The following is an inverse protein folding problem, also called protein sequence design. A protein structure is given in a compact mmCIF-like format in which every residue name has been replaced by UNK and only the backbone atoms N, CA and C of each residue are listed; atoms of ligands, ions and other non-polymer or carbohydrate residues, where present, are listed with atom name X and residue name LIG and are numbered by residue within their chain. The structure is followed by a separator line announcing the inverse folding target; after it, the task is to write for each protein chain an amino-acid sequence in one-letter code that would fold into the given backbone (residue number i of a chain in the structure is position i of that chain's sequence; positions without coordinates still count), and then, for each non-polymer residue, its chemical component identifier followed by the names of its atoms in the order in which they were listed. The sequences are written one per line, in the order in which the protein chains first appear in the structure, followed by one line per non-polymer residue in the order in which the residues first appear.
data_IF_229538475885
#
_entry.id   IF_229538475885
#
_cell.length_a   1.000
_cell.length_b   1.000
_cell.length_c   1.000
_cell.angle_alpha   90.00
_cell.angle_beta   90.00
_cell.angle_gamma   90.00
#
_symmetry.space_group_name_H-M   'P 1'
#
loop_
_entity.id
_entity.type
_entity.pdbx_description
1 polymer ?
#
# COMPACT_ATOMS: atom_id res chain seq x y z
N UNK A 1 -36.79 -2.75 1.33
CA UNK A 1 -36.02 -2.86 0.25
C UNK A 1 -34.85 -2.21 0.49
N UNK A 2 -34.12 -3.17 0.36
CA UNK A 2 -32.39 -2.38 0.48
C UNK A 2 -32.47 -1.17 -0.38
N UNK A 3 -31.45 -0.11 -0.10
CA UNK A 3 -30.90 0.42 -1.01
C UNK A 3 -29.94 0.63 -1.62
N UNK A 4 -30.22 -0.20 -3.28
CA UNK A 4 -29.18 -0.52 -4.14
C UNK A 4 -28.54 0.82 -4.64
N UNK A 5 -27.91 1.29 -3.67
CA UNK A 5 -26.57 2.24 -4.66
C UNK A 5 -26.34 2.01 -5.82
N UNK A 6 -26.10 2.60 -6.43
CA UNK A 6 -25.92 2.46 -8.18
C UNK A 6 -24.50 1.92 -7.90
N UNK A 7 -24.70 0.85 -9.16
CA UNK A 7 -23.30 -0.34 -9.01
C UNK A 7 -22.14 0.75 -9.30
N UNK A 8 -21.67 0.62 -8.47
CA UNK A 8 -20.09 1.17 -8.64
C UNK A 8 -19.38 0.61 -9.40
N UNK A 9 -18.76 1.22 -10.55
CA UNK A 9 -18.05 0.67 -11.50
C UNK A 9 -17.13 0.33 -11.41
N UNK A 10 -15.90 1.28 -10.27
CA UNK A 10 -14.60 0.89 -9.88
C UNK A 10 -15.34 0.90 -8.46
N UNK A 11 -15.12 -0.56 -7.81
CA UNK A 11 -15.21 -0.34 -5.79
C UNK A 11 -13.90 -1.43 -5.73
N UNK A 12 -13.73 -1.27 -4.42
CA UNK A 12 -12.61 -1.83 -3.74
C UNK A 12 -12.35 -2.07 -2.49
N UNK A 13 -12.46 -3.15 -2.07
CA UNK A 13 -12.35 -3.21 -0.52
C UNK A 13 -10.72 -4.05 0.14
N UNK A 14 -10.33 -3.28 1.21
CA UNK A 14 -8.85 -4.79 1.40
C UNK A 14 -9.08 -5.31 2.67
N UNK A 15 -9.74 -6.19 2.28
CA UNK A 15 -10.36 -7.11 3.60
C UNK A 15 -8.89 -7.56 4.80
N UNK A 16 -7.67 -7.78 3.77
CA UNK A 16 -6.85 -8.20 5.17
C UNK A 16 -5.38 -7.52 4.02
N UNK A 17 -4.29 -7.01 4.78
CA UNK A 17 -3.16 -6.76 4.89
C UNK A 17 -2.40 -7.09 5.93
N UNK A 18 -0.81 -7.17 5.45
CA UNK A 18 -0.32 -7.64 5.86
C UNK A 18 1.35 -6.42 6.32
N UNK A 19 0.90 -5.70 6.56
CA UNK A 19 1.61 -4.39 7.11
C UNK A 19 2.33 -4.07 8.36
N UNK A 20 3.95 -3.91 8.70
CA UNK A 20 4.46 -3.70 9.79
C UNK A 20 3.68 -2.72 10.27
N UNK A 21 3.44 -2.85 12.06
CA UNK A 21 2.97 -2.26 12.46
C UNK A 21 4.09 -1.12 12.88
N UNK A 22 5.61 -1.12 13.03
CA UNK A 22 6.73 -0.79 13.52
C UNK A 22 7.44 -1.46 12.67
N UNK A 23 8.71 -0.99 12.39
CA UNK A 23 10.19 -1.23 11.91
C UNK A 23 11.21 -0.57 12.37
N UNK A 24 12.64 -1.34 12.37
CA UNK A 24 14.25 -0.19 12.34
C UNK A 24 14.17 0.74 11.40
N UNK A 25 14.72 1.48 11.77
CA UNK A 25 15.50 2.49 10.73
C UNK A 25 16.38 1.94 9.81
N UNK A 26 16.16 2.06 8.38
CA UNK A 26 16.40 1.62 7.14
C UNK A 26 16.59 0.08 6.70
N UNK A 27 15.19 -0.42 8.08
CA UNK A 27 14.81 -1.74 7.45
C UNK A 27 13.92 -1.97 6.25
N UNK A 28 13.74 -3.20 5.34
CA UNK A 28 13.12 -3.56 4.52
C UNK A 28 11.80 -4.51 5.17
N UNK A 29 10.47 -4.40 4.27
CA UNK A 29 10.03 -5.22 4.93
C UNK A 29 9.09 -5.62 3.21
N UNK A 30 8.80 -6.75 3.68
CA UNK A 30 7.76 -7.45 2.25
C UNK A 30 5.76 -7.24 2.75
N UNK A 31 5.57 -6.70 2.16
CA UNK A 31 4.05 -6.10 2.56
C UNK A 31 3.25 -6.76 1.49
N UNK A 32 1.76 -7.57 2.30
CA UNK A 32 1.33 -8.15 1.36
C UNK A 32 -0.65 -7.27 1.78
N UNK A 33 -1.10 -6.91 0.88
CA UNK A 33 -2.36 -6.40 0.78
C UNK A 33 -3.43 -7.04 -0.07
N UNK A 34 -4.16 -7.59 0.47
CA UNK A 34 -5.76 -8.20 -0.29
C UNK A 34 -6.73 -7.95 -0.55
N UNK A 35 -7.14 -7.22 -1.92
CA UNK A 35 -7.87 -6.46 -2.32
C UNK A 35 -9.11 -7.49 -2.84
N UNK A 36 -10.28 -6.82 -2.67
CA UNK A 36 -11.32 -7.57 -3.44
C UNK A 36 -12.21 -6.44 -4.40
N UNK A 37 -12.47 -7.61 -5.67
CA UNK A 37 -13.25 -5.99 -6.69
C UNK A 37 -14.34 -6.56 -6.16
N UNK A 38 -14.94 -5.28 -5.39
CA UNK A 38 -16.14 -5.41 -5.09
C UNK A 38 -17.39 -4.45 -6.62
N UNK A 39 -16.76 -3.87 -7.41
CA UNK A 39 -17.14 -3.11 -8.26
C UNK A 39 -17.65 -3.96 -9.38
N UNK A 40 -18.23 -3.71 -10.57
CA UNK A 40 -18.68 -4.34 -11.84
C UNK A 40 -17.72 -4.60 -13.00
N UNK A 41 -16.44 -4.11 -12.99
CA UNK A 41 -15.53 -4.24 -14.11
C UNK A 41 -14.58 -4.93 -13.62
N UNK A 42 -14.22 -6.12 -14.52
CA UNK A 42 -12.85 -6.47 -14.45
C UNK A 42 -11.56 -5.82 -13.90
N UNK A 43 -10.65 -5.76 -13.18
CA UNK A 43 -9.31 -5.05 -12.71
C UNK A 43 -8.20 -5.99 -13.90
N UNK A 44 -7.30 -5.22 -14.72
CA UNK A 44 -6.34 -5.90 -15.18
C UNK A 44 -5.34 -4.85 -15.59
N UNK A 45 -4.06 -5.45 -15.77
CA UNK A 45 -2.91 -4.02 -16.13
C UNK A 45 -3.09 -3.46 -17.02
N UNK A 46 -3.47 -4.09 -17.86
CA UNK A 46 -4.17 -3.49 -19.63
C UNK A 46 -4.75 -2.16 -19.13
N UNK A 47 -5.87 -2.41 -18.35
CA UNK A 47 -7.02 -1.33 -17.69
C UNK A 47 -6.42 -0.39 -16.82
N UNK A 48 -4.78 -0.56 -16.56
CA UNK A 48 -4.12 0.25 -15.94
C UNK A 48 -4.41 0.45 -14.17
N UNK A 49 -5.11 -0.79 -13.92
CA UNK A 49 -5.41 -0.99 -12.48
C UNK A 49 -3.90 -1.17 -11.73
N UNK A 50 -4.04 -0.29 -10.71
CA UNK A 50 -2.79 -0.59 -9.55
C UNK A 50 -3.34 -0.23 -8.00
N UNK A 51 -2.61 -0.96 -6.88
CA UNK A 51 -2.89 -0.35 -6.12
C UNK A 51 -1.43 0.81 -5.81
N UNK A 52 -2.56 1.58 -5.12
CA UNK A 52 -1.79 3.41 -5.22
C UNK A 52 -1.62 3.35 -4.20
N UNK A 53 -0.10 3.71 -3.66
CA UNK A 53 0.12 4.63 -2.48
C UNK A 53 0.10 5.62 -2.02
N UNK A 54 -1.12 6.76 -1.24
CA UNK A 54 -2.03 7.68 -1.17
C UNK A 54 -0.79 8.32 -0.39
N UNK A 55 -0.17 8.20 0.99
CA UNK A 55 0.37 9.10 1.72
C UNK A 55 1.70 7.95 2.58
N UNK A 56 2.70 8.39 2.49
CA UNK A 56 3.97 7.64 3.28
C UNK A 56 5.09 7.34 2.05
N UNK A 57 4.40 7.33 1.18
CA UNK A 57 5.46 6.68 -0.09
C UNK A 57 7.05 7.49 -0.23
N UNK A 58 7.46 8.59 -0.31
CA UNK A 58 8.14 9.77 -0.56
C UNK A 58 9.13 8.92 0.87
N UNK A 59 8.75 8.64 2.29
CA UNK A 59 9.27 8.25 3.27
C UNK A 59 10.02 7.10 3.16
N UNK A 60 9.35 6.32 2.42
CA UNK A 60 9.17 4.77 2.76
C UNK A 60 10.11 3.91 1.41
N UNK A 61 10.83 4.93 0.40
CA UNK A 61 11.90 4.27 -0.53
C UNK A 61 10.77 3.67 -1.39
N UNK A 62 9.03 3.87 -1.46
CA UNK A 62 8.71 2.53 -2.17
C UNK A 62 7.86 3.00 -3.46
N UNK A 63 8.09 2.02 -4.41
CA UNK A 63 6.83 2.51 -5.18
C UNK A 63 5.61 3.05 -4.93
N UNK A 64 5.26 3.96 -5.25
CA UNK A 64 3.42 4.64 -5.51
C UNK A 64 2.95 3.76 -6.15
N UNK A 65 2.97 2.84 -6.63
CA UNK A 65 2.09 2.45 -7.57
C UNK A 65 2.90 0.82 -7.84
N UNK A 66 1.74 -0.26 -7.30
CA UNK A 66 2.11 -1.95 -7.48
C UNK A 66 0.59 -2.14 -8.51
N UNK A 67 1.30 -2.13 -9.87
CA UNK A 67 0.45 -3.00 -10.95
C UNK A 67 0.29 -4.07 -10.38
N UNK A 68 -1.06 -4.56 -11.15
CA UNK A 68 -1.10 -5.60 -11.38
C UNK A 68 -0.28 -6.90 -12.31
N UNK A 69 -0.09 -7.84 -12.10
CA UNK A 69 0.77 -8.36 -13.24
C UNK A 69 0.87 -9.15 -14.18
N UNK A 70 1.20 -9.03 -15.18
CA UNK A 70 0.73 -9.65 -16.52
C UNK A 70 0.25 -10.92 -16.44
N UNK A 71 -1.22 -10.68 -17.32
CA UNK A 71 -2.06 -11.40 -17.68
C UNK A 71 -3.10 -11.71 -16.06
N UNK A 72 -2.46 -10.84 -15.15
CA UNK A 72 -3.91 -10.90 -13.89
C UNK A 72 -5.01 -10.16 -14.57
N UNK A 73 -6.26 -11.02 -13.87
CA UNK A 73 -7.34 -10.55 -13.96
C UNK A 73 -8.39 -10.56 -12.71
N UNK A 74 -9.02 -9.54 -12.40
CA UNK A 74 -9.58 -9.66 -10.90
C UNK A 74 -10.80 -9.64 -11.49
N UNK A 75 -11.87 -10.35 -11.40
CA UNK A 75 -13.34 -10.31 -11.72
C UNK A 75 -14.37 -9.56 -10.69
N UNK A 76 -15.44 -8.91 -10.86
CA UNK A 76 -16.25 -8.77 -9.95
C UNK A 76 -16.41 -10.04 -8.83
N UNK A 77 -16.32 -9.59 -7.36
CA UNK A 77 -16.17 -10.65 -6.19
C UNK A 77 -14.70 -11.23 -5.82
N UNK A 78 -14.11 -11.31 -6.77
CA UNK A 78 -12.25 -11.95 -6.59
C UNK A 78 -11.45 -11.12 -5.82
N UNK A 79 -11.17 -11.48 -5.15
CA UNK A 79 -9.76 -11.20 -4.15
C UNK A 79 -8.74 -11.34 -5.09
N UNK A 80 -7.07 -10.22 -4.69
CA UNK A 80 -6.07 -10.51 -5.69
C UNK A 80 -5.30 -9.88 -4.41
N UNK A 81 -4.00 -10.64 -4.12
CA UNK A 81 -3.00 -10.15 -3.31
C UNK A 81 -1.81 -8.96 -4.10
N UNK A 82 -1.84 -7.84 -3.61
CA UNK A 82 -0.52 -7.47 -4.12
C UNK A 82 0.86 -7.25 -3.28
N UNK A 83 1.39 -7.58 -3.54
CA UNK A 83 2.88 -7.39 -2.66
C UNK A 83 3.86 -6.25 -3.11
N UNK A 84 4.10 -5.87 -2.09
CA UNK A 84 5.26 -4.62 -2.39
C UNK A 84 6.12 -4.72 -1.23
N UNK A 85 7.45 -4.27 -1.24
CA UNK A 85 8.64 -3.94 -0.53
C UNK A 85 8.97 -2.65 -0.22
N UNK A 86 8.78 -2.16 1.42
CA UNK A 86 8.61 -0.59 1.81
C UNK A 86 10.22 -0.62 2.70
N UNK A 87 10.99 0.24 2.32
CA UNK A 87 12.21 0.73 3.31
C UNK A 87 11.81 2.01 4.06
N UNK A 88 12.02 1.84 5.42
CA UNK A 88 11.83 2.54 6.67
C UNK A 88 12.69 3.28 6.44
N UNK A 89 12.81 5.07 6.92
CA UNK A 89 13.27 5.56 6.65
C UNK A 89 14.74 6.04 7.84
N UNK A 90 15.69 6.70 7.33
CA UNK A 90 16.47 6.68 8.82
C UNK A 90 16.02 7.37 9.63
N UNK A 91 14.92 7.75 9.59
CA UNK A 91 14.52 9.00 10.56
C UNK A 91 13.75 7.86 11.29
N UNK A 92 13.68 7.96 12.81
CA UNK A 92 12.73 7.45 13.65
C UNK A 92 11.43 8.58 13.84
N UNK A 93 10.70 7.91 13.85
CA UNK A 93 9.38 8.55 13.61
C UNK A 93 8.14 7.49 13.80
N UNK A 94 6.56 8.44 13.77
CA UNK A 94 5.47 7.91 13.02
C UNK A 94 5.14 8.36 11.85
N UNK A 95 4.61 7.07 10.66
CA UNK A 95 4.25 8.20 9.31
C UNK A 95 3.22 6.76 9.09
N UNK A 96 2.51 7.47 8.40
CA UNK A 96 1.08 6.59 7.87
C UNK A 96 1.21 6.13 6.48
N UNK A 97 1.07 5.15 6.58
CA UNK A 97 1.00 4.22 5.08
C UNK A 97 -0.61 4.59 4.71
N UNK A 98 -0.92 5.01 3.55
CA UNK A 98 -2.74 5.38 3.41
C UNK A 98 -2.46 4.28 1.73
N UNK A 99 -3.28 3.04 2.02
CA UNK A 99 -2.92 2.31 0.57
C UNK A 99 -4.75 2.48 -0.31
N UNK A 100 -4.72 3.06 -1.74
CA UNK A 100 -5.86 2.74 -2.06
C UNK A 100 -5.61 2.54 -3.05
N UNK A 101 -6.55 1.71 -3.56
CA UNK A 101 -7.21 1.22 -5.73
C UNK A 101 -6.59 2.53 -6.46
N UNK A 102 -6.28 2.14 -7.75
CA UNK A 102 -5.95 3.55 -8.30
C UNK A 102 -5.96 3.02 -10.16
N UNK A 103 -6.65 4.06 -10.76
CA UNK A 103 -6.97 3.82 -12.30
C UNK A 103 -6.69 4.58 -12.63
N UNK A 104 -5.97 4.72 -14.03
CA UNK A 104 -6.23 6.37 -15.49
C UNK A 104 -7.73 6.52 -15.38
N UNK A 105 -7.55 7.96 -15.52
CA UNK A 105 -9.14 8.21 -15.44
C UNK A 105 -10.28 8.82 -14.45
N UNK A 106 -10.14 7.88 -13.65
CA UNK A 106 -10.98 7.31 -12.44
C UNK A 106 -10.25 8.08 -11.16
N UNK A 107 -8.79 7.82 -11.28
CA UNK A 107 -7.88 8.36 -9.91
C UNK A 107 -8.22 7.54 -8.49
N UNK A 108 -8.02 7.37 -7.48
CA UNK A 108 -8.12 6.82 -6.60
C UNK A 108 -9.97 6.29 -6.10
N UNK A 109 -9.77 5.15 -5.88
CA UNK A 109 -11.29 4.45 -5.71
C UNK A 109 -11.44 3.19 -4.41
N UNK A 110 -12.42 2.93 -4.11
CA UNK A 110 -13.04 1.91 -3.34
C UNK A 110 -12.40 2.63 -1.73
N UNK A 111 -12.29 1.81 -0.71
CA UNK A 111 -11.84 1.82 0.74
C UNK A 111 -10.58 2.20 0.77
N UNK A 112 -10.01 2.78 1.21
CA UNK A 112 -8.25 3.20 1.98
C UNK A 112 -8.10 2.13 3.33
N UNK A 113 -6.69 1.72 3.05
CA UNK A 113 -6.30 1.23 4.08
C UNK A 113 -5.02 2.17 4.97
N UNK A 114 -5.36 2.76 5.73
CA UNK A 114 -4.67 3.63 6.52
C UNK A 114 -4.14 3.00 7.64
N UNK A 115 -2.47 2.54 7.78
CA UNK A 115 -1.54 1.67 8.74
C UNK A 115 -0.50 3.00 9.47
N UNK A 116 -0.45 3.24 10.96
CA UNK A 116 0.67 4.10 10.95
C UNK A 116 1.72 3.01 11.33
N UNK A 117 2.79 3.16 11.12
CA UNK A 117 4.07 2.65 11.46
C UNK A 117 4.92 3.44 11.78
N UNK A 118 5.30 2.89 13.14
CA UNK A 118 6.20 3.12 14.05
C UNK A 118 7.64 2.72 13.49
N UNK A 119 8.62 3.89 13.30
CA UNK A 119 9.64 3.02 13.09
C UNK A 119 10.71 4.46 14.22
N UNK A 120 11.76 3.41 14.50
CA UNK A 120 12.54 3.26 15.74
C UNK A 120 13.98 2.99 15.47
N UNK A 121 14.83 3.85 15.78
CA UNK A 121 16.38 3.71 15.70
C UNK A 121 16.55 2.73 16.56
N UNK A 122 16.90 1.79 16.50
CA UNK A 122 18.12 1.05 17.39
C UNK A 122 19.74 2.37 17.65
N UNK A 123 19.60 1.92 19.12
CA UNK A 123 21.07 3.31 19.90
C UNK A 123 22.06 2.04 19.43
N UNK A 124 22.19 2.66 18.17
CA UNK A 124 23.83 2.29 17.52
C UNK A 124 23.60 2.15 15.64
N UNK A 125 23.10 2.96 14.99
CA UNK A 125 23.13 3.60 14.00
C UNK A 125 23.32 4.94 14.01
N UNK A 126 23.40 5.75 15.34
CA UNK A 126 24.41 6.98 15.00
C UNK A 126 25.96 6.32 15.36
N UNK A 127 26.72 6.45 14.34
CA UNK A 127 28.01 5.98 14.14
C UNK A 127 28.44 6.81 15.36
N UNK A 128 29.49 6.00 16.35
CA UNK A 128 30.30 7.09 17.22
C UNK A 128 31.23 7.85 16.30
N UNK A 129 31.44 9.35 15.76
CA UNK A 129 32.20 10.58 15.71
C UNK A 129 32.72 10.24 16.74
N UNK A 130 32.98 9.26 17.41
CA UNK A 130 33.46 9.95 19.09
C UNK A 130 35.00 10.84 18.86
N UNK A 131 34.70 11.84 19.25
CA UNK A 131 36.25 12.99 19.66
C UNK A 131 37.34 12.13 20.38
N UNK A 132 38.39 12.04 19.55
CA UNK A 132 39.77 11.76 20.49
C UNK A 132 40.95 12.60 19.74
N UNK A 133 41.37 13.80 20.68
CA UNK A 133 42.93 14.08 20.42
C UNK A 133 43.14 15.45 19.54
#
# INVERSE_FOLDING_TARGET
MPVECPPRIDDAELPEANLPAGLACGESYALRIAVRNTGSLSWSKAGGYALGLVDGGDEFHTPLRVALADGARVAPGAVHTFAATIVAPESAGTYRLEWRMTRPGAGFFGSSLDQPVRVACPPGAAGHGGTSR
#
